data_IF_674889682962
#
_entry.id   IF_674889682962
#
_cell.length_a   1.000
_cell.length_b   1.000
_cell.length_c   1.000
_cell.angle_alpha   90.00
_cell.angle_beta   90.00
_cell.angle_gamma   90.00
#
_symmetry.space_group_name_H-M   'P 1'
#
loop_
_entity.id
_entity.type
_entity.pdbx_description
1 polymer ?
#
# COMPACT_ATOMS: atom_id res chain seq x y z
N UNK A 1 -29.91 52.67 -13.31
CA UNK A 1 -30.57 51.57 -12.52
C UNK A 1 -30.06 50.76 -13.68
N UNK A 2 -29.48 49.96 -12.47
CA UNK A 2 -28.92 48.28 -12.56
C UNK A 2 -27.09 48.19 -11.92
N UNK A 3 -27.41 47.62 -10.75
CA UNK A 3 -26.19 47.02 -10.12
C UNK A 3 -26.29 46.21 -10.37
N UNK A 4 -25.53 44.95 -10.27
CA UNK A 4 -25.12 43.53 -10.40
C UNK A 4 -23.62 43.13 -9.82
N UNK A 5 -23.88 41.95 -9.06
CA UNK A 5 -23.34 41.92 -7.63
C UNK A 5 -21.76 41.08 -8.41
N UNK A 6 -20.70 41.48 -7.88
CA UNK A 6 -19.46 40.54 -8.01
C UNK A 6 -18.81 39.55 -6.76
N UNK A 7 -18.82 38.67 -6.72
CA UNK A 7 -18.70 37.71 -5.80
C UNK A 7 -17.19 37.48 -5.73
N UNK A 8 -16.21 38.10 -4.50
CA UNK A 8 -15.16 38.10 -4.13
C UNK A 8 -14.87 36.60 -4.01
N UNK A 9 -13.79 35.89 -5.26
CA UNK A 9 -13.19 34.50 -4.83
C UNK A 9 -11.81 34.80 -3.76
N UNK A 10 -12.33 34.45 -2.76
CA UNK A 10 -11.59 33.99 -1.42
C UNK A 10 -10.34 33.38 -1.44
N UNK A 11 -10.06 32.51 -2.66
CA UNK A 11 -8.71 31.79 -2.96
C UNK A 11 -7.69 32.50 -3.04
N UNK A 12 -7.52 33.80 -3.30
CA UNK A 12 -6.62 34.76 -3.87
C UNK A 12 -5.57 35.51 -3.62
N UNK A 13 -5.68 34.54 -2.00
CA UNK A 13 -4.48 35.11 -0.68
C UNK A 13 -3.51 34.46 -0.54
N UNK A 14 -3.25 33.43 -0.49
CA UNK A 14 -1.90 33.08 -0.26
C UNK A 14 -0.80 31.95 -0.92
N UNK A 15 -0.39 32.54 -2.12
CA UNK A 15 0.72 32.35 -2.65
C UNK A 15 1.74 33.61 -2.86
N UNK A 16 2.31 33.44 -1.75
CA UNK A 16 4.02 34.18 -1.33
C UNK A 16 4.97 33.53 -1.50
N UNK A 17 5.97 34.19 -2.61
CA UNK A 17 6.89 34.53 -3.28
C UNK A 17 7.71 33.03 -3.33
N UNK A 18 8.64 33.24 -4.75
CA UNK A 18 9.36 32.23 -5.33
C UNK A 18 11.10 31.91 -4.49
N UNK A 19 11.24 30.45 -4.50
CA UNK A 19 12.68 30.00 -3.61
C UNK A 19 13.39 30.05 -4.62
N UNK A 20 14.72 29.96 -4.13
CA UNK A 20 16.21 30.02 -4.63
C UNK A 20 16.49 28.61 -4.82
N UNK A 21 17.81 28.09 -5.76
CA UNK A 21 18.76 27.10 -5.93
C UNK A 21 19.92 27.21 -5.13
N UNK A 22 20.08 26.41 -4.30
CA UNK A 22 21.88 26.36 -3.93
C UNK A 22 22.08 24.76 -4.30
N UNK A 23 23.00 25.35 -5.66
CA UNK A 23 24.21 24.53 -6.34
C UNK A 23 25.03 23.65 -6.01
N UNK A 24 25.21 23.87 -5.15
CA UNK A 24 26.30 22.94 -4.34
C UNK A 24 25.81 21.52 -3.60
N UNK A 25 24.44 21.63 -3.02
CA UNK A 25 24.39 20.18 -2.10
C UNK A 25 22.67 19.47 -3.15
N UNK A 26 21.93 20.76 -4.53
CA UNK A 26 20.74 19.51 -5.17
C UNK A 26 20.00 19.44 -4.22
N UNK A 27 19.68 20.08 -3.36
CA UNK A 27 18.15 20.20 -2.56
C UNK A 27 17.65 21.40 -2.45
N UNK A 28 16.61 21.67 -2.72
CA UNK A 28 15.58 22.82 -2.55
C UNK A 28 15.24 22.71 -0.91
N UNK A 29 15.72 24.11 -0.31
CA UNK A 29 15.20 24.54 0.48
C UNK A 29 14.04 25.81 0.86
N UNK A 30 13.03 25.88 1.67
CA UNK A 30 12.34 26.49 2.15
C UNK A 30 12.83 27.15 3.64
N UNK A 31 12.81 28.27 4.00
CA UNK A 31 13.75 28.62 5.34
C UNK A 31 14.95 28.51 6.10
N UNK A 32 15.57 26.95 5.53
CA UNK A 32 17.02 26.84 6.40
C UNK A 32 16.53 25.75 7.49
N UNK A 33 15.39 25.15 7.23
CA UNK A 33 15.31 24.07 8.09
C UNK A 33 15.24 22.67 7.95
N UNK A 34 15.49 21.52 7.94
CA UNK A 34 14.83 20.16 7.73
C UNK A 34 13.66 20.02 7.58
N UNK A 35 12.89 19.69 6.54
CA UNK A 35 11.54 19.25 6.61
C UNK A 35 10.86 17.79 7.75
N UNK A 36 9.82 18.51 8.01
CA UNK A 36 9.35 17.48 9.68
C UNK A 36 8.83 16.22 8.55
N UNK A 37 9.15 14.84 9.28
CA UNK A 37 8.64 13.83 8.98
C UNK A 37 6.88 13.87 8.72
N UNK A 38 6.10 14.51 8.81
CA UNK A 38 4.67 14.34 9.20
C UNK A 38 3.75 14.96 8.26
N UNK A 39 4.58 14.58 6.57
CA UNK A 39 3.50 14.23 5.33
C UNK A 39 3.65 13.36 4.11
N UNK A 40 4.73 12.48 5.47
CA UNK A 40 4.78 11.18 4.45
C UNK A 40 3.34 9.99 5.00
N UNK A 41 2.91 9.43 3.94
CA UNK A 41 1.75 8.59 4.14
C UNK A 41 1.48 6.83 3.66
N UNK A 42 1.55 6.21 4.40
CA UNK A 42 1.67 4.44 4.54
C UNK A 42 0.17 4.55 4.80
N UNK A 43 -0.27 3.69 3.44
CA UNK A 43 -1.80 2.91 3.30
C UNK A 43 -1.45 1.49 3.27
N UNK A 44 -1.77 0.83 4.39
CA UNK A 44 -1.44 -1.11 4.20
C UNK A 44 -2.42 -1.59 4.71
N UNK A 45 -2.87 -2.32 3.64
CA UNK A 45 -4.20 -3.45 3.58
C UNK A 45 -3.78 -4.67 4.25
N UNK A 46 -4.67 -5.07 5.24
CA UNK A 46 -4.53 -6.31 5.35
C UNK A 46 -4.88 -7.46 4.34
N UNK A 47 -4.97 -9.38 4.86
CA UNK A 47 -5.44 -10.05 4.08
C UNK A 47 -6.82 -10.78 4.30
N UNK A 48 -7.24 -11.21 3.46
CA UNK A 48 -8.57 -11.51 3.02
C UNK A 48 -9.57 -11.78 5.06
N UNK A 49 -10.36 -11.56 4.91
CA UNK A 49 -10.99 -11.18 6.11
C UNK A 49 -10.48 -10.28 7.14
N UNK A 50 -10.82 -8.56 6.78
CA UNK A 50 -9.84 -7.72 6.82
C UNK A 50 -9.89 -6.68 8.80
N UNK A 51 -9.64 -8.10 9.53
CA UNK A 51 -9.93 -7.64 10.86
C UNK A 51 -9.61 -8.65 11.69
N UNK A 52 -8.75 -7.97 12.71
CA UNK A 52 -7.41 -8.89 13.73
C UNK A 52 -6.64 -8.22 14.35
N UNK A 53 -6.32 -8.32 15.19
CA UNK A 53 -5.07 -7.78 16.19
C UNK A 53 -3.56 -8.13 15.78
N UNK A 54 -3.71 -8.44 14.75
CA UNK A 54 -2.24 -8.89 13.85
C UNK A 54 -2.14 -7.43 13.14
N UNK A 55 -3.24 -6.83 12.74
CA UNK A 55 -3.38 -5.73 12.09
C UNK A 55 -2.84 -4.17 12.51
N UNK A 56 -2.67 -4.29 14.22
CA UNK A 56 -2.09 -3.44 15.25
C UNK A 56 -0.95 -3.32 15.67
N UNK A 57 -0.03 -4.92 15.37
CA UNK A 57 1.05 -5.39 15.39
C UNK A 57 1.95 -5.20 14.03
N UNK A 58 1.20 -4.89 13.17
CA UNK A 58 1.58 -3.96 11.65
C UNK A 58 1.80 -2.59 12.09
N UNK A 59 0.95 -2.29 12.22
CA UNK A 59 0.79 -0.26 12.43
C UNK A 59 2.16 0.21 13.43
N UNK A 60 1.79 -0.43 14.54
CA UNK A 60 2.80 -0.54 15.78
C UNK A 60 4.99 -0.93 15.00
N UNK A 61 5.00 -2.13 14.58
CA UNK A 61 5.71 -2.17 13.99
C UNK A 61 6.17 -1.01 13.02
N UNK A 62 5.71 -0.91 12.01
CA UNK A 62 6.52 0.32 11.23
C UNK A 62 6.39 1.62 11.67
N UNK A 63 5.63 1.54 12.65
CA UNK A 63 5.62 3.19 13.88
C UNK A 63 6.72 3.01 14.08
N UNK A 64 6.94 2.12 15.17
CA UNK A 64 8.47 1.85 15.79
C UNK A 64 9.62 2.22 15.27
N UNK A 65 9.57 1.45 13.87
CA UNK A 65 10.38 1.56 12.83
C UNK A 65 10.54 3.11 11.91
N UNK A 66 10.08 3.91 12.47
CA UNK A 66 10.09 5.26 12.16
C UNK A 66 9.10 5.73 10.47
N UNK A 67 8.18 4.28 10.43
CA UNK A 67 7.44 5.13 9.02
C UNK A 67 6.12 5.73 9.73
N UNK A 68 5.73 7.02 8.95
CA UNK A 68 4.84 7.61 9.43
C UNK A 68 3.41 7.47 8.43
N UNK A 69 2.37 8.43 9.54
CA UNK A 69 0.76 8.29 8.90
C UNK A 69 0.35 7.19 8.66
N UNK A 70 1.20 6.11 9.34
CA UNK A 70 0.25 5.00 9.12
C UNK A 70 -1.05 4.38 9.25
N UNK A 71 -1.85 4.09 8.24
CA UNK A 71 -3.06 3.55 7.66
C UNK A 71 -3.64 2.07 7.65
N UNK A 72 -4.06 1.20 8.66
CA UNK A 72 -4.36 0.20 8.52
C UNK A 72 -6.05 -0.03 8.77
N UNK A 73 -6.76 -0.26 7.63
CA UNK A 73 -8.08 -0.43 7.48
C UNK A 73 -8.27 -1.68 8.11
N UNK A 74 -9.58 -1.87 8.79
CA UNK A 74 -10.03 -2.94 9.40
C UNK A 74 -9.24 -3.24 10.85
N UNK A 75 -8.29 -2.73 11.51
CA UNK A 75 -7.88 -2.65 12.79
C UNK A 75 -9.27 -2.90 13.97
N UNK A 76 -10.37 -2.53 13.54
CA UNK A 76 -11.74 -2.82 14.70
C UNK A 76 -13.08 -3.93 13.99
N UNK A 77 -12.51 -4.55 13.07
CA UNK A 77 -13.64 -5.52 12.64
C UNK A 77 -13.73 -7.20 12.82
N UNK A 78 -14.27 -6.83 14.03
CA UNK A 78 -15.20 -8.25 14.57
C UNK A 78 -14.98 -9.49 13.63
N UNK A 79 -16.01 -9.30 12.47
CA UNK A 79 -16.46 -9.84 11.88
C UNK A 79 -15.98 -10.61 10.46
N UNK A 80 -14.90 -10.39 10.51
CA UNK A 80 -14.21 -11.08 9.16
C UNK A 80 -13.52 -12.68 9.63
N UNK A 81 -13.82 -13.09 10.88
CA UNK A 81 -13.74 -14.64 10.81
C UNK A 81 -14.10 -15.55 9.82
N UNK A 82 -15.74 -14.61 9.69
CA UNK A 82 -16.28 -16.00 8.96
C UNK A 82 -16.32 -15.75 7.07
N UNK A 83 -15.62 -14.68 7.04
CA UNK A 83 -15.33 -13.80 5.57
C UNK A 83 -13.91 -14.74 4.85
N UNK A 84 -13.24 -15.30 5.73
CA UNK A 84 -11.78 -15.85 4.83
C UNK A 84 -12.06 -16.86 3.72
N UNK A 85 -12.87 -17.49 3.48
CA UNK A 85 -12.74 -18.59 2.73
C UNK A 85 -14.06 -17.51 1.18
N UNK A 86 -14.61 -17.06 1.62
CA UNK A 86 -15.15 -16.21 0.55
C UNK A 86 -14.23 -14.88 0.06
N UNK A 87 -13.52 -14.61 0.61
CA UNK A 87 -12.86 -13.14 0.34
C UNK A 87 -11.43 -14.10 -0.13
N UNK A 88 -10.90 -15.09 0.18
CA UNK A 88 -9.96 -16.27 -0.66
C UNK A 88 -10.60 -16.58 -2.13
N UNK A 89 -11.72 -17.11 -2.19
CA UNK A 89 -12.53 -16.98 -3.43
C UNK A 89 -12.67 -15.89 -4.91
N UNK A 90 -12.37 -14.49 -3.78
CA UNK A 90 -12.23 -13.62 -4.79
C UNK A 90 -11.11 -13.18 -4.81
N UNK A 91 -10.10 -14.02 -4.92
CA UNK A 91 -8.63 -13.56 -5.24
C UNK A 91 -8.32 -13.49 -6.33
N UNK A 92 -8.88 -14.71 -7.52
CA UNK A 92 -8.32 -14.81 -8.80
C UNK A 92 -9.72 -13.76 -9.25
N UNK A 93 -10.07 -12.61 -9.21
CA UNK A 93 -11.00 -11.60 -9.87
C UNK A 93 -10.80 -10.34 -9.09
N UNK A 94 -9.67 -10.30 -8.37
CA UNK A 94 -8.86 -8.92 -7.65
C UNK A 94 -7.21 -8.96 -8.47
N UNK A 95 -6.46 -10.16 -8.87
CA UNK A 95 -5.25 -10.51 -8.87
C UNK A 95 -5.18 -10.07 -10.17
N UNK A 96 -5.57 -9.53 -10.97
CA UNK A 96 -5.49 -9.33 -12.62
C UNK A 96 -5.60 -7.62 -12.80
N UNK A 97 -5.08 -7.46 -14.44
CA UNK A 97 -4.98 -6.28 -14.41
C UNK A 97 -6.51 -5.17 -15.56
N UNK A 98 -7.13 -6.25 -15.40
CA UNK A 98 -8.62 -5.84 -15.83
C UNK A 98 -9.79 -5.14 -14.76
N UNK A 99 -9.67 -6.08 -13.52
CA UNK A 99 -9.86 -5.87 -12.44
C UNK A 99 -9.22 -3.83 -12.15
N UNK A 100 -8.08 -3.88 -11.92
CA UNK A 100 -7.06 -2.93 -11.85
C UNK A 100 -7.74 -1.96 -12.37
N UNK A 101 -8.06 -2.21 -14.03
CA UNK A 101 -7.97 -0.79 -14.56
C UNK A 101 -9.87 -0.74 -14.50
N UNK A 102 -10.49 -1.54 -13.75
CA UNK A 102 -11.86 -1.18 -13.83
C UNK A 102 -12.18 -0.16 -12.87
N UNK A 103 -10.50 -0.45 -11.68
CA UNK A 103 -11.00 0.83 -10.56
C UNK A 103 -10.60 2.59 -11.32
N UNK A 104 -9.99 2.37 -12.44
CA UNK A 104 -9.21 3.65 -12.91
C UNK A 104 -10.77 4.65 -13.49
N UNK A 105 -10.97 5.92 -13.06
CA UNK A 105 -12.26 6.97 -13.15
C UNK A 105 -13.04 6.31 -12.09
N UNK A 106 -12.50 5.65 -11.10
CA UNK A 106 -13.37 5.85 -9.82
C UNK A 106 -13.26 6.84 -8.92
N UNK A 107 -14.11 7.88 -8.32
CA UNK A 107 -14.21 8.69 -7.09
C UNK A 107 -12.42 8.64 -6.28
N UNK A 108 -12.31 7.40 -5.98
CA UNK A 108 -11.98 6.88 -4.67
C UNK A 108 -10.60 6.93 -5.15
N UNK A 109 -10.05 6.03 -6.92
CA UNK A 109 -9.14 6.30 -7.38
C UNK A 109 -8.50 8.06 -7.29
N UNK A 110 -9.13 8.72 -7.88
CA UNK A 110 -8.96 10.12 -8.35
C UNK A 110 -8.90 10.60 -6.83
N UNK A 111 -9.89 10.53 -5.84
CA UNK A 111 -9.08 11.38 -4.79
C UNK A 111 -7.57 10.99 -4.13
N UNK A 112 -7.89 9.78 -3.96
CA UNK A 112 -5.87 9.13 -3.99
C UNK A 112 -4.67 10.01 -4.84
N UNK A 113 -5.38 9.34 -5.91
CA UNK A 113 -4.65 10.51 -6.97
C UNK A 113 -3.91 12.34 -6.76
N UNK A 114 -5.35 12.81 -6.13
CA UNK A 114 -5.11 14.21 -6.52
C UNK A 114 -4.33 14.26 -4.58
N UNK A 115 -4.56 13.08 -3.59
CA UNK A 115 -3.83 13.10 -2.32
C UNK A 115 -2.43 13.26 -2.63
N UNK A 116 -2.13 12.06 -3.89
CA UNK A 116 -0.45 11.76 -3.67
C UNK A 116 0.16 13.02 -4.20
N UNK A 117 -0.93 13.63 -5.34
CA UNK A 117 0.09 15.21 -6.05
C UNK A 117 0.27 16.16 -4.43
N UNK A 118 -0.81 16.41 -3.91
CA UNK A 118 -0.80 17.14 -2.92
C UNK A 118 0.56 17.18 -1.83
N UNK A 119 0.61 15.86 -1.86
CA UNK A 119 1.79 16.02 -0.72
C UNK A 119 3.44 16.45 -1.28
N UNK A 120 3.62 16.73 -2.19
CA UNK A 120 4.66 17.60 -3.38
C UNK A 120 5.82 16.71 -2.79
N UNK A 121 6.71 16.63 -2.19
CA UNK A 121 7.88 15.86 -2.28
C UNK A 121 8.02 14.74 -1.00
N UNK A 122 7.24 14.70 -0.65
CA UNK A 122 6.44 13.84 0.75
C UNK A 122 6.13 12.58 0.01
N UNK A 123 6.42 10.94 0.87
CA UNK A 123 5.90 9.71 0.19
C UNK A 123 4.12 9.79 0.41
N UNK A 124 4.03 8.94 -0.68
CA UNK A 124 2.28 8.61 -0.89
C UNK A 124 2.98 7.02 -0.92
N UNK A 125 3.06 6.17 -0.02
CA UNK A 125 3.04 4.88 -0.36
C UNK A 125 1.74 4.02 0.25
N UNK A 126 1.84 3.03 -0.92
CA UNK A 126 0.87 1.65 -0.67
C UNK A 126 1.55 0.35 -0.82
N UNK A 127 0.47 -0.62 0.56
CA UNK A 127 1.50 -1.70 0.70
C UNK A 127 0.10 -2.57 0.95
N UNK A 128 0.12 -4.08 0.72
CA UNK A 128 0.15 -5.00 1.51
C UNK A 128 0.34 -6.45 1.93
N UNK A 129 -0.91 -7.08 2.43
CA UNK A 129 -0.27 -8.78 3.15
C UNK A 129 -1.24 -9.53 2.23
N UNK A 130 -0.76 -10.71 1.95
CA UNK A 130 -1.93 -11.59 1.11
C UNK A 130 -3.07 -10.76 0.59
N UNK A 131 -4.20 -11.10 0.28
CA UNK A 131 -5.57 -10.28 -0.53
C UNK A 131 -5.39 -9.17 -0.38
N UNK A 132 -4.70 -8.08 1.16
CA UNK A 132 -4.60 -6.75 0.82
C UNK A 132 -3.35 -6.32 -0.22
N UNK A 133 -2.18 -7.02 -0.49
CA UNK A 133 -1.47 -6.98 -1.59
C UNK A 133 -1.77 -6.80 -2.62
N UNK A 134 -2.60 -7.32 -3.00
CA UNK A 134 -3.81 -7.93 -4.55
C UNK A 134 -4.64 -6.24 -4.58
N UNK A 135 -4.77 -5.92 -3.44
CA UNK A 135 -5.73 -4.70 -3.71
C UNK A 135 -5.28 -3.79 -3.24
N UNK A 136 -3.71 -3.29 -3.07
CA UNK A 136 -2.88 -2.10 -3.00
C UNK A 136 -2.22 -2.02 -4.56
N UNK A 137 -1.99 -3.30 -5.19
CA UNK A 137 -1.11 -3.19 -6.50
C UNK A 137 -2.63 -2.76 -7.38
N UNK A 138 -3.81 -3.09 -7.01
CA UNK A 138 -4.34 -2.46 -7.88
C UNK A 138 -5.09 -0.85 -7.89
N UNK A 139 -5.00 -0.93 -6.62
CA UNK A 139 -5.56 0.71 -6.40
C UNK A 139 -3.89 1.33 -6.54
N UNK A 140 -2.97 0.91 -6.94
CA UNK A 140 -1.50 1.76 -6.78
C UNK A 140 -1.22 1.90 -8.46
N UNK A 141 -1.78 0.63 -9.16
CA UNK A 141 -2.22 1.20 -10.88
C UNK A 141 -3.10 1.67 -10.55
N UNK A 142 -4.26 1.94 -10.48
CA UNK A 142 -5.19 2.85 -10.70
C UNK A 142 -5.04 4.32 -10.22
N UNK A 143 -4.28 4.64 -9.28
CA UNK A 143 -3.80 5.88 -8.79
C UNK A 143 -2.79 6.29 -9.54
N UNK A 144 -1.94 5.63 -10.15
CA UNK A 144 -0.99 6.24 -10.77
C UNK A 144 -1.36 6.46 -12.45
N UNK A 145 -2.32 6.18 -12.99
CA UNK A 145 -3.45 6.04 -14.16
C UNK A 145 -3.88 7.43 -14.46
N UNK A 146 -4.28 7.81 -12.91
CA UNK A 146 -5.02 9.31 -12.81
C UNK A 146 -4.05 10.11 -12.56
N UNK A 147 -2.80 10.01 -12.88
CA UNK A 147 -1.62 10.99 -13.16
C UNK A 147 -0.93 11.14 -11.41
N UNK A 148 -1.31 10.24 -10.29
CA UNK A 148 -0.95 10.57 -9.13
C UNK A 148 0.24 9.56 -8.82
N UNK A 149 1.13 10.21 -8.15
CA UNK A 149 2.33 9.46 -7.80
C UNK A 149 1.87 7.78 -6.45
N UNK A 150 2.71 6.78 -6.64
CA UNK A 150 2.98 6.25 -6.00
C UNK A 150 4.69 5.87 -5.61
N UNK A 151 5.26 6.63 -4.61
CA UNK A 151 6.34 6.42 -3.78
C UNK A 151 7.22 4.51 -3.80
N UNK A 152 6.09 4.32 -2.92
CA UNK A 152 6.56 3.08 -2.74
C UNK A 152 4.70 2.13 -2.82
N UNK A 153 5.15 1.07 -3.52
CA UNK A 153 3.98 -0.48 -3.54
C UNK A 153 4.71 -1.49 -2.48
N UNK A 154 4.50 -1.90 -1.45
CA UNK A 154 5.10 -3.13 -0.61
C UNK A 154 3.99 -4.24 -1.08
N UNK A 155 4.34 -5.49 -1.66
CA UNK A 155 3.35 -6.46 -1.59
C UNK A 155 4.20 -7.48 -0.69
N UNK A 156 3.62 -8.12 0.04
CA UNK A 156 4.01 -9.13 1.10
C UNK A 156 3.23 -10.08 0.48
N UNK A 157 3.42 -11.46 0.61
CA UNK A 157 3.30 -12.64 -0.15
C UNK A 157 2.31 -12.49 -1.13
N UNK A 158 2.24 -11.67 -2.31
CA UNK A 158 0.86 -11.36 -2.46
C UNK A 158 0.56 -12.46 -3.77
N UNK A 159 -0.90 -12.63 -3.91
CA UNK A 159 -1.58 -12.98 -5.00
C UNK A 159 -1.86 -12.74 -6.54
N UNK A 160 -0.59 -11.97 -7.08
CA UNK A 160 -1.04 -11.08 -8.07
C UNK A 160 -0.41 -12.05 -9.20
N UNK A 161 -1.32 -11.93 -10.60
CA UNK A 161 -0.56 -12.48 -11.55
C UNK A 161 0.15 -11.51 -12.37
N UNK A 162 1.16 -12.07 -13.48
CA UNK A 162 1.95 -11.83 -14.45
C UNK A 162 1.71 -10.52 -14.47
N UNK A 163 0.09 -10.13 -14.85
CA UNK A 163 -0.03 -9.33 -15.84
C UNK A 163 -0.41 -7.85 -15.57
N UNK A 164 -0.47 -7.65 -13.72
CA UNK A 164 -0.71 -7.48 -13.04
C UNK A 164 0.25 -6.54 -12.75
N UNK A 165 1.28 -7.23 -11.98
CA UNK A 165 2.53 -7.42 -11.68
C UNK A 165 3.52 -6.69 -12.36
N UNK A 166 3.35 -7.14 -13.47
CA UNK A 166 4.16 -6.36 -15.05
C UNK A 166 3.75 -4.91 -14.82
N UNK A 167 2.39 -4.67 -14.82
CA UNK A 167 2.21 -3.38 -15.04
C UNK A 167 2.15 -2.83 -13.76
N UNK A 168 2.45 -2.64 -12.59
CA UNK A 168 2.61 -1.68 -11.30
C UNK A 168 4.44 -1.88 -11.39
N UNK A 169 4.72 -2.51 -11.80
CA UNK A 169 6.22 -2.32 -11.90
C UNK A 169 6.98 -1.95 -13.26
N UNK A 170 6.08 -1.40 -14.10
CA UNK A 170 6.46 -1.01 -15.53
C UNK A 170 6.04 0.96 -15.46
N UNK A 171 4.91 0.92 -14.79
CA UNK A 171 4.18 2.14 -14.83
C UNK A 171 4.91 3.18 -14.33
N UNK A 172 5.11 4.45 -14.88
CA UNK A 172 6.52 5.54 -14.78
C UNK A 172 6.20 6.39 -13.21
N UNK A 173 4.77 6.11 -12.55
CA UNK A 173 4.53 7.01 -11.64
C UNK A 173 4.38 6.09 -10.52
N UNK A 174 5.08 4.38 -10.70
CA UNK A 174 5.17 3.84 -9.55
C UNK A 174 6.83 4.03 -9.25
N UNK A 175 7.23 4.80 -8.41
CA UNK A 175 8.95 4.54 -8.33
C UNK A 175 9.42 3.34 -7.89
N UNK A 176 8.84 2.65 -6.85
CA UNK A 176 9.96 1.39 -6.49
C UNK A 176 8.23 0.16 -5.71
N UNK A 177 8.63 -0.75 -6.59
CA UNK A 177 7.95 -2.16 -6.30
C UNK A 177 8.55 -2.63 -5.28
N UNK A 178 8.51 -2.93 -4.21
CA UNK A 178 9.24 -3.76 -2.95
C UNK A 178 8.04 -5.33 -3.19
N UNK A 179 8.59 -6.22 -3.68
CA UNK A 179 8.01 -7.63 -3.19
C UNK A 179 9.02 -8.24 -2.09
N UNK A 180 8.07 -8.66 -1.33
CA UNK A 180 8.15 -9.69 0.00
C UNK A 180 7.93 -10.82 -0.62
N UNK A 181 8.52 -11.79 -1.40
CA UNK A 181 8.03 -13.47 -0.75
C UNK A 181 8.41 -13.86 0.24
N UNK A 182 7.53 -14.88 0.48
CA UNK A 182 7.44 -15.70 1.74
C UNK A 182 7.77 -17.55 1.79
N UNK A 183 8.56 -17.18 0.23
CA UNK A 183 8.69 -18.93 0.19
C UNK A 183 9.95 -19.16 1.31
N UNK A 184 10.73 -18.88 1.22
CA UNK A 184 11.52 -18.96 3.08
C UNK A 184 10.88 -19.51 4.00
N UNK A 185 9.55 -19.48 3.89
CA UNK A 185 8.28 -19.77 5.13
C UNK A 185 7.46 -20.83 4.73
N UNK A 186 7.76 -21.19 3.30
CA UNK A 186 7.48 -22.10 2.64
C UNK A 186 6.04 -22.13 2.28
N UNK A 187 5.36 -20.43 1.70
CA UNK A 187 4.52 -20.07 1.45
C UNK A 187 4.31 -20.77 -0.40
N UNK A 188 3.89 -20.85 -0.71
CA UNK A 188 3.49 -21.30 -2.41
C UNK A 188 3.27 -19.97 -3.36
N UNK A 189 2.66 -18.77 -2.55
CA UNK A 189 2.44 -17.61 -3.37
C UNK A 189 3.65 -16.68 -3.57
N UNK A 190 3.68 -16.73 -4.42
CA UNK A 190 4.73 -15.11 -5.14
C UNK A 190 3.88 -14.48 -6.43
N UNK A 191 4.35 -13.05 -6.42
CA UNK A 191 3.86 -12.30 -7.19
C UNK A 191 4.54 -12.53 -8.55
N UNK A 192 3.32 -12.47 -9.25
CA UNK A 192 3.79 -12.57 -10.82
C UNK A 192 3.71 -14.02 -11.84
N UNK A 193 2.66 -14.76 -10.50
CA UNK A 193 2.60 -16.02 -10.49
C UNK A 193 1.82 -16.36 -12.23
N UNK A 194 1.48 -16.97 -12.81
CA UNK A 194 -0.02 -17.29 -13.78
C UNK A 194 -1.11 -18.10 -12.63
N UNK A 195 -2.24 -17.58 -13.17
CA UNK A 195 -3.82 -17.82 -13.00
C UNK A 195 -3.64 -19.83 -12.68
N UNK A 196 -3.28 -20.54 -13.34
CA UNK A 196 -2.82 -21.60 -13.00
C UNK A 196 -2.22 -22.17 -11.88
N UNK A 197 -0.84 -21.13 -11.62
CA UNK A 197 0.34 -21.36 -10.55
C UNK A 197 -0.48 -21.25 -9.47
N UNK A 198 -1.39 -19.91 -9.01
CA UNK A 198 -2.12 -19.21 -7.99
C UNK A 198 -3.59 -20.77 -7.63
N UNK A 199 -3.75 -21.13 -8.53
CA UNK A 199 -4.79 -21.83 -8.26
C UNK A 199 -4.23 -23.41 -8.00
N UNK A 200 -3.58 -23.53 -8.73
CA UNK A 200 -2.26 -24.92 -8.03
C UNK A 200 -1.66 -24.69 -6.53
N UNK A 201 -1.48 -23.83 -6.32
CA UNK A 201 -0.99 -23.25 -5.18
C UNK A 201 -2.35 -23.29 -3.39
N UNK A 202 -3.45 -22.92 -4.11
CA UNK A 202 -4.60 -22.69 -3.07
C UNK A 202 -4.66 -24.19 -2.52
N UNK A 203 -4.74 -25.57 -2.33
CA UNK A 203 -4.57 -26.44 -1.59
C UNK A 203 -2.99 -26.41 -0.36
N UNK A 204 -2.37 -26.00 -0.96
CA UNK A 204 -1.16 -25.64 0.31
C UNK A 204 -1.39 -24.65 1.25
N UNK A 205 -1.84 -23.51 0.76
CA UNK A 205 -2.41 -22.43 1.36
C UNK A 205 -3.53 -22.76 2.46
N UNK A 206 -4.54 -23.72 2.22
CA UNK A 206 -5.67 -24.03 2.44
C UNK A 206 -4.67 -25.59 4.33
N UNK A 207 -3.69 -25.91 3.30
CA UNK A 207 -3.56 -26.66 4.40
C UNK A 207 -2.90 -25.94 5.80
N UNK A 208 -1.92 -24.73 5.05
CA UNK A 208 -1.17 -24.12 5.85
C UNK A 208 -2.13 -23.05 6.94
N UNK A 209 -3.34 -22.70 6.50
CA UNK A 209 -4.48 -22.49 7.40
C UNK A 209 -4.84 -23.44 8.60
N UNK A 210 -4.53 -24.33 8.27
CA UNK A 210 -5.18 -25.53 8.82
C UNK A 210 -4.62 -25.86 9.81
N UNK A 211 -2.98 -25.79 9.78
CA UNK A 211 -1.92 -26.07 10.42
C UNK A 211 -1.69 -25.28 11.53
N UNK A 212 -2.52 -24.69 12.48
CA UNK A 212 -2.59 -23.53 13.14
C UNK A 212 -1.97 -22.04 12.27
N UNK A 213 -2.21 -22.15 11.16
CA UNK A 213 -2.31 -20.72 10.18
C UNK A 213 -1.09 -19.60 10.81
N UNK A 214 -0.12 -20.25 10.72
CA UNK A 214 1.39 -19.20 11.49
C UNK A 214 2.46 -19.10 10.82
N UNK A 215 2.54 -20.27 9.76
CA UNK A 215 3.51 -20.74 8.65
C UNK A 215 3.69 -20.16 7.67
N UNK A 216 4.07 -19.89 6.98
CA UNK A 216 3.87 -20.01 5.29
C UNK A 216 3.18 -19.08 4.70
N UNK A 217 1.98 -18.95 3.78
CA UNK A 217 1.47 -17.70 3.35
C UNK A 217 0.40 -16.59 4.47
N UNK A 218 0.69 -17.67 6.14
CA UNK A 218 0.26 -16.93 7.19
C UNK A 218 1.55 -16.47 8.16
N UNK A 219 2.24 -16.20 7.77
CA UNK A 219 3.79 -16.04 8.64
C UNK A 219 3.67 -14.92 9.42
N UNK A 220 2.64 -13.74 8.98
CA UNK A 220 2.88 -12.68 9.91
C UNK A 220 0.89 -12.52 10.29
N UNK A 221 0.52 -13.38 10.37
CA UNK A 221 -1.01 -13.63 10.41
C UNK A 221 -1.42 -13.54 12.12
N UNK A 222 -0.42 -13.77 12.96
CA UNK A 222 -0.39 -14.15 14.05
C UNK A 222 -0.22 -12.98 15.36
N UNK A 223 -0.44 -13.54 16.75
CA UNK A 223 -0.30 -12.60 17.52
C UNK A 223 0.68 -13.17 18.97
N UNK A 224 1.56 -12.45 19.43
CA UNK A 224 2.68 -12.43 20.02
C UNK A 224 3.69 -12.02 20.18
N UNK A 225 4.51 -12.25 21.05
CA UNK A 225 6.06 -11.66 21.10
C UNK A 225 7.26 -12.22 19.35
N UNK A 226 6.75 -13.46 19.27
CA UNK A 226 7.43 -14.11 17.80
C UNK A 226 6.69 -13.28 16.58
N UNK A 227 5.54 -13.13 16.40
CA UNK A 227 4.99 -12.42 15.46
C UNK A 227 4.91 -10.59 15.24
N UNK A 228 4.95 -10.21 16.84
CA UNK A 228 5.81 -9.11 17.01
C UNK A 228 7.54 -8.76 16.29
N UNK A 229 7.92 -9.83 16.80
CA UNK A 229 9.29 -9.51 16.28
C UNK A 229 9.79 -10.00 14.24
N UNK A 230 8.74 -10.79 13.80
CA UNK A 230 8.52 -11.00 12.74
C UNK A 230 8.40 -9.76 11.90
N UNK A 231 7.24 -9.11 12.05
CA UNK A 231 6.77 -7.75 11.78
C UNK A 231 7.32 -6.77 11.66
N UNK A 232 8.18 -6.47 13.26
CA UNK A 232 9.38 -5.47 13.29
C UNK A 232 10.58 -6.35 12.24
N UNK A 233 11.12 -6.83 12.06
CA UNK A 233 12.19 -7.57 11.03
C UNK A 233 11.72 -6.96 9.72
N UNK A 234 10.51 -6.97 8.95
CA UNK A 234 9.96 -6.27 7.88
C UNK A 234 9.72 -5.17 7.66
N UNK A 235 9.27 -4.37 8.93
CA UNK A 235 9.28 -2.80 9.03
C UNK A 235 10.71 -2.39 8.91
N UNK A 236 11.93 -3.24 9.56
CA UNK A 236 13.45 -2.19 9.61
C UNK A 236 13.72 -3.01 8.02
N UNK A 237 13.08 -3.58 7.12
CA UNK A 237 13.96 -4.17 6.29
C UNK A 237 12.91 -3.12 5.00
N UNK A 238 11.66 -2.65 5.12
CA UNK A 238 10.93 -1.45 4.80
C UNK A 238 11.88 -0.39 4.44
N UNK A 239 12.05 0.28 5.81
CA UNK A 239 12.73 1.33 5.74
C UNK A 239 13.96 1.36 5.04
N UNK A 240 15.09 0.06 5.42
CA UNK A 240 15.93 0.12 4.07
C UNK A 240 15.68 0.40 2.82
N UNK A 241 14.54 0.22 2.41
CA UNK A 241 14.09 0.18 0.61
C UNK A 241 13.40 1.14 0.79
N UNK A 242 13.05 2.11 1.20
CA UNK A 242 13.74 3.70 1.21
C UNK A 242 11.45 3.96 1.90
N UNK A 243 11.11 2.99 2.18
CA UNK A 243 9.86 3.60 3.07
C UNK A 243 9.63 4.07 4.37
N UNK A 244 9.01 5.60 4.33
CA UNK A 244 9.15 6.28 5.11
C UNK A 244 7.81 6.72 5.39
#
# INVERSE_FOLDING_TARGET
MHAAASGQDVYAQRLGAPSRFDVSNGVPTKGGGRLSPEDCEFLFIGGAGVGGDYLKGFRRAFEAAGIQNVRVPGESDPVSKGRLAVDALSIPMMNDLNFAKSLVGMPQAQAAARRSRSLGDEQFNLGGYSYGAAAAAAQAYAVAQEGGKVDNLVLVGAPINADLYGAVRKHPNIRNVINVDLDQHGDPIRAGMSDFELVAALPKVADQFLQDGHDGHFYYSGVGPEHDRRRKGLADRLVERGVR
#
